data_IF_059316077193
#
_entry.id   IF_059316077193
#
_cell.length_a   1.000
_cell.length_b   1.000
_cell.length_c   1.000
_cell.angle_alpha   90.00
_cell.angle_beta   90.00
_cell.angle_gamma   90.00
#
_symmetry.space_group_name_H-M   'P 1'
#
loop_
_entity.id
_entity.type
_entity.pdbx_description
1 polymer ?
#
# COMPACT_ATOMS: atom_id res chain seq x y z
N UNK A 1 -39.48 -50.53 36.96
CA UNK A 1 -38.96 -52.07 36.46
C UNK A 1 -37.86 -52.07 37.87
N UNK A 2 -38.10 -52.60 38.69
CA UNK A 2 -36.93 -53.04 39.67
C UNK A 2 -35.12 -53.12 38.94
N UNK A 3 -34.68 -51.90 39.09
CA UNK A 3 -33.16 -52.57 38.73
C UNK A 3 -32.52 -53.52 39.22
N UNK A 4 -32.27 -54.94 38.54
CA UNK A 4 -31.57 -55.96 39.20
C UNK A 4 -30.21 -55.82 38.75
N UNK A 5 -29.36 -56.02 39.42
CA UNK A 5 -27.89 -56.03 39.50
C UNK A 5 -27.49 -57.45 39.53
N UNK A 6 -27.21 -57.99 38.88
CA UNK A 6 -26.33 -59.72 38.82
C UNK A 6 -24.73 -59.39 39.33
N UNK A 7 -24.55 -60.10 40.71
CA UNK A 7 -23.45 -59.82 40.99
C UNK A 7 -22.32 -60.79 40.58
N UNK A 8 -21.21 -61.21 40.74
CA UNK A 8 -20.29 -61.96 40.04
C UNK A 8 -20.51 -63.51 41.44
N UNK A 9 -20.11 -64.71 40.40
CA UNK A 9 -20.11 -65.51 41.25
C UNK A 9 -20.01 -65.82 43.13
N UNK A 10 -21.41 -65.76 43.73
CA UNK A 10 -21.28 -65.48 45.20
C UNK A 10 -21.43 -66.68 45.64
N UNK A 11 -21.00 -67.50 46.84
CA UNK A 11 -22.40 -68.36 47.30
C UNK A 11 -23.43 -67.35 48.33
N UNK A 12 -24.11 -68.32 48.10
CA UNK A 12 -25.47 -67.57 49.61
C UNK A 12 -25.47 -66.81 50.60
N UNK A 13 -23.70 -66.37 51.06
CA UNK A 13 -23.86 -65.88 52.26
C UNK A 13 -23.07 -64.57 52.33
N UNK A 14 -22.17 -64.70 51.00
CA UNK A 14 -21.83 -63.47 50.69
C UNK A 14 -22.82 -62.70 49.39
N UNK A 15 -23.77 -63.66 48.66
CA UNK A 15 -25.35 -62.85 48.56
C UNK A 15 -26.27 -61.53 49.63
N UNK A 16 -25.59 -62.90 50.25
CA UNK A 16 -26.68 -61.81 51.80
C UNK A 16 -25.77 -60.68 52.47
N UNK A 17 -24.34 -60.97 52.81
CA UNK A 17 -23.81 -60.08 52.89
C UNK A 17 -23.75 -58.56 52.34
N UNK A 18 -23.52 -59.09 51.09
CA UNK A 18 -23.47 -57.63 49.65
C UNK A 18 -25.44 -57.13 49.91
N UNK A 19 -26.07 -57.55 51.24
CA UNK A 19 -27.30 -56.68 50.52
C UNK A 19 -27.07 -55.95 51.92
N UNK A 20 -26.48 -56.67 53.11
CA UNK A 20 -26.14 -56.21 54.36
C UNK A 20 -25.82 -54.73 54.24
N UNK A 21 -24.76 -55.23 53.12
CA UNK A 21 -23.81 -53.50 53.81
C UNK A 21 -24.58 -52.76 52.59
N UNK A 22 -25.31 -53.33 51.62
CA UNK A 22 -25.61 -52.09 50.55
C UNK A 22 -27.01 -51.55 51.52
N UNK A 23 -27.28 -50.26 51.39
CA UNK A 23 -28.50 -49.49 52.07
C UNK A 23 -29.44 -49.34 50.98
N UNK A 24 -29.48 -49.15 49.66
CA UNK A 24 -30.12 -49.12 48.70
C UNK A 24 -31.53 -50.35 48.78
N UNK A 25 -30.77 -51.69 48.74
CA UNK A 25 -31.71 -52.79 48.79
C UNK A 25 -31.73 -53.31 50.36
N UNK A 26 -32.83 -53.91 49.73
CA UNK A 26 -33.77 -54.75 50.98
C UNK A 26 -34.23 -56.04 50.35
N UNK A 27 -33.56 -56.66 49.21
CA UNK A 27 -34.02 -58.29 49.58
C UNK A 27 -32.97 -58.76 48.65
N UNK A 28 -32.30 -60.05 48.65
CA UNK A 28 -30.87 -60.44 47.81
C UNK A 28 -32.02 -61.87 47.91
N UNK A 29 -31.39 -62.39 46.23
CA UNK A 29 -32.36 -63.70 45.64
C UNK A 29 -30.94 -64.34 44.93
N UNK A 30 -31.14 -65.27 45.69
CA UNK A 30 -29.86 -66.88 44.98
C UNK A 30 -30.34 -67.91 44.82
N UNK A 31 -30.23 -68.16 43.65
CA UNK A 31 -30.41 -69.34 42.87
C UNK A 31 -29.08 -70.23 43.13
N UNK A 32 -29.80 -71.58 42.73
CA UNK A 32 -28.70 -73.11 42.61
C UNK A 32 -27.45 -73.34 41.96
N UNK A 33 -28.14 -71.76 40.63
CA UNK A 33 -27.11 -71.76 39.69
C UNK A 33 -26.17 -70.88 39.90
N UNK A 34 -25.41 -70.28 41.46
CA UNK A 34 -25.04 -69.38 41.92
C UNK A 34 -24.99 -68.08 41.57
N UNK A 35 -26.34 -67.99 40.86
CA UNK A 35 -26.49 -66.10 40.32
C UNK A 35 -27.37 -65.38 41.69
N UNK A 36 -26.38 -64.25 41.79
CA UNK A 36 -27.33 -63.61 43.11
C UNK A 36 -27.79 -62.27 42.43
N UNK A 37 -29.01 -61.86 42.98
CA UNK A 37 -29.51 -60.50 42.35
C UNK A 37 -30.13 -59.47 43.55
N UNK A 38 -30.16 -58.52 43.91
CA UNK A 38 -30.67 -57.29 44.96
C UNK A 38 -31.65 -56.50 44.42
N UNK A 39 -32.74 -56.84 45.12
CA UNK A 39 -34.01 -55.45 45.18
C UNK A 39 -34.38 -54.57 45.64
N UNK A 40 -34.60 -53.38 45.51
CA UNK A 40 -34.64 -51.96 46.27
C UNK A 40 -36.48 -51.73 46.46
N UNK A 41 -36.68 -51.37 47.46
CA UNK A 41 -38.43 -51.14 47.36
C UNK A 41 -38.95 -49.83 46.03
N UNK A 42 -39.91 -49.84 45.95
CA UNK A 42 -41.15 -50.58 46.78
C UNK A 42 -40.94 -52.30 46.02
N UNK A 43 -41.15 -53.47 46.61
CA UNK A 43 -41.50 -54.48 46.38
C UNK A 43 -42.47 -54.99 45.60
N UNK A 44 -42.93 -54.15 43.98
CA UNK A 44 -44.24 -53.99 43.58
C UNK A 44 -44.78 -55.52 42.69
N UNK A 45 -43.46 -56.73 42.89
CA UNK A 45 -44.13 -57.50 42.34
C UNK A 45 -43.06 -58.89 42.30
N UNK A 46 -43.69 -59.91 42.79
CA UNK A 46 -43.17 -61.31 42.60
C UNK A 46 -43.63 -62.29 41.77
N UNK A 47 -42.21 -62.98 41.42
CA UNK A 47 -42.91 -64.24 40.62
C UNK A 47 -42.68 -65.30 40.78
N UNK A 48 -43.59 -66.07 41.09
CA UNK A 48 -43.65 -67.44 41.17
C UNK A 48 -43.69 -68.53 39.85
N UNK A 49 -42.42 -69.27 40.45
CA UNK A 49 -41.98 -70.24 39.41
C UNK A 49 -42.65 -71.79 39.55
N UNK A 50 -43.37 -72.07 38.54
CA UNK A 50 -44.08 -73.96 39.21
C UNK A 50 -42.67 -73.98 39.18
N UNK A 51 -42.83 -75.25 40.12
CA UNK A 51 -41.27 -76.34 39.93
C UNK A 51 -41.63 -77.31 38.65
N UNK A 52 -40.81 -77.60 38.23
CA UNK A 52 -41.34 -78.26 36.96
C UNK A 52 -39.97 -79.55 36.82
N UNK A 53 -38.79 -78.93 37.75
CA UNK A 53 -37.90 -79.52 38.61
C UNK A 53 -37.71 -79.91 39.76
N UNK A 54 -37.57 -80.48 40.34
CA UNK A 54 -36.94 -80.59 42.03
C UNK A 54 -36.03 -80.26 42.72
N UNK A 55 -34.87 -79.84 41.61
CA UNK A 55 -33.18 -79.98 41.62
C UNK A 55 -33.45 -78.45 41.76
N UNK A 56 -33.85 -77.48 40.81
CA UNK A 56 -33.67 -76.09 40.56
C UNK A 56 -34.83 -75.19 41.89
N UNK A 57 -34.09 -74.20 42.96
CA UNK A 57 -34.91 -73.10 43.60
C UNK A 57 -34.37 -72.17 43.66
N UNK A 58 -34.97 -71.12 43.92
CA UNK A 58 -34.31 -69.17 44.28
C UNK A 58 -34.87 -69.11 45.89
N UNK A 59 -33.74 -68.90 46.77
CA UNK A 59 -33.76 -68.33 48.13
C UNK A 59 -34.45 -66.45 48.22
N UNK A 60 -35.05 -66.25 48.77
CA UNK A 60 -35.48 -64.89 48.90
C UNK A 60 -34.87 -64.36 50.35
N UNK A 61 -33.84 -63.59 50.28
CA UNK A 61 -33.49 -63.28 51.68
C UNK A 61 -33.65 -61.70 51.95
N UNK A 62 -34.70 -61.61 52.98
CA UNK A 62 -35.36 -60.29 53.36
C UNK A 62 -34.49 -59.65 54.09
N UNK A 63 -34.26 -57.94 53.96
CA UNK A 63 -33.36 -57.28 55.01
C UNK A 63 -34.47 -56.43 55.88
N UNK A 64 -34.46 -57.72 57.10
CA UNK A 64 -35.72 -57.01 58.41
C UNK A 64 -34.79 -56.44 59.61
N UNK A 65 -35.47 -55.44 60.31
CA UNK A 65 -34.67 -54.71 60.97
C UNK A 65 -34.90 -55.34 62.60
N UNK A 66 -33.95 -55.81 63.23
CA UNK A 66 -34.66 -56.61 64.44
C UNK A 66 -34.06 -55.93 65.75
N UNK A 67 -33.38 -54.97 65.36
CA UNK A 67 -33.12 -53.72 66.87
C UNK A 67 -32.91 -52.26 66.44
N UNK A 68 -33.49 -51.44 67.65
CA UNK A 68 -33.59 -50.15 67.06
C UNK A 68 -32.11 -49.16 67.37
N UNK A 69 -31.40 -49.82 67.32
CA UNK A 69 -29.79 -49.25 67.41
C UNK A 69 -29.36 -47.70 66.35
N UNK A 70 -28.78 -47.01 66.86
CA UNK A 70 -28.76 -45.53 66.17
C UNK A 70 -27.69 -46.21 64.56
N UNK A 71 -28.84 -45.09 63.87
CA UNK A 71 -28.59 -45.18 62.04
C UNK A 71 -26.92 -44.85 62.24
N UNK A 72 -26.22 -46.06 61.47
CA UNK A 72 -24.80 -45.82 60.60
C UNK A 72 -25.66 -45.45 59.60
N UNK A 73 -25.32 -43.90 59.70
CA UNK A 73 -26.08 -43.18 58.35
C UNK A 73 -24.97 -43.40 56.88
N UNK A 74 -25.71 -44.38 55.96
CA UNK A 74 -24.95 -44.88 54.76
C UNK A 74 -23.76 -43.41 54.06
N UNK A 75 -23.16 -43.90 53.91
CA UNK A 75 -21.82 -42.24 53.26
C UNK A 75 -22.60 -42.09 52.24
N UNK A 76 -23.07 -40.53 52.08
CA UNK A 76 -23.53 -39.75 51.01
C UNK A 76 -22.30 -39.61 50.24
N UNK A 77 -22.10 -40.57 49.03
CA UNK A 77 -21.19 -40.44 48.01
C UNK A 77 -21.53 -39.39 47.32
N UNK A 78 -22.80 -38.77 47.19
CA UNK A 78 -23.39 -37.45 45.78
C UNK A 78 -22.45 -36.13 46.00
N UNK A 79 -21.60 -35.50 47.32
CA UNK A 79 -21.05 -34.83 47.20
C UNK A 79 -19.86 -34.90 46.46
N UNK A 80 -19.13 -36.28 46.46
CA UNK A 80 -17.65 -36.78 45.56
C UNK A 80 -17.88 -37.18 44.22
N UNK A 81 -19.05 -36.88 43.79
CA UNK A 81 -19.67 -37.30 42.36
C UNK A 81 -19.71 -35.87 41.72
N UNK A 82 -20.28 -34.90 42.65
CA UNK A 82 -20.43 -33.37 42.27
C UNK A 82 -19.14 -32.51 42.19
N UNK A 83 -18.04 -32.86 43.51
CA UNK A 83 -16.92 -32.45 42.97
C UNK A 83 -16.10 -32.80 42.17
N UNK A 84 -16.20 -33.90 41.83
CA UNK A 84 -15.48 -34.76 40.43
C UNK A 84 -15.93 -34.32 39.15
N UNK A 85 -17.53 -34.08 39.23
CA UNK A 85 -17.29 -33.67 37.77
C UNK A 85 -17.55 -32.39 37.17
N UNK A 86 -17.39 -31.41 38.67
CA UNK A 86 -17.12 -29.86 38.44
C UNK A 86 -15.48 -29.86 38.26
N UNK A 87 -14.64 -30.52 38.62
CA UNK A 87 -12.87 -30.58 38.65
C UNK A 87 -12.94 -31.13 36.73
N UNK A 88 -13.63 -32.46 36.41
CA UNK A 88 -13.13 -32.85 34.95
C UNK A 88 -14.22 -31.22 33.93
N UNK A 89 -14.79 -31.20 34.47
CA UNK A 89 -15.87 -29.65 33.18
C UNK A 89 -14.71 -28.42 33.43
N UNK A 90 -14.44 -28.37 34.73
CA UNK A 90 -13.44 -26.94 34.39
C UNK A 90 -12.01 -27.69 33.55
N UNK A 91 -11.40 -28.15 33.74
CA UNK A 91 -10.26 -28.88 32.85
C UNK A 91 -10.52 -28.92 31.87
N UNK A 92 -11.78 -29.38 31.33
CA UNK A 92 -11.82 -29.78 29.43
C UNK A 92 -12.31 -28.22 28.62
N UNK A 93 -12.99 -27.22 29.49
CA UNK A 93 -13.28 -25.91 29.41
C UNK A 93 -11.23 -25.09 29.42
N UNK A 94 -10.82 -25.44 30.28
CA UNK A 94 -9.69 -24.44 30.38
C UNK A 94 -8.50 -25.38 28.71
N UNK A 95 -8.62 -26.27 28.61
CA UNK A 95 -7.78 -26.90 27.96
C UNK A 95 -8.82 -26.29 26.07
N UNK A 96 -9.52 -26.40 26.39
CA UNK A 96 -10.20 -26.01 24.91
C UNK A 96 -10.14 -24.84 24.39
N UNK A 97 -10.49 -23.70 25.28
CA UNK A 97 -9.95 -22.23 25.47
C UNK A 97 -8.85 -22.12 24.90
N UNK A 98 -7.61 -22.92 25.73
CA UNK A 98 -6.27 -22.54 25.26
C UNK A 98 -5.77 -23.38 23.83
N UNK A 99 -6.28 -24.49 23.67
CA UNK A 99 -6.44 -24.63 21.99
C UNK A 99 -7.00 -23.82 20.85
N UNK A 100 -7.70 -22.86 20.98
CA UNK A 100 -8.49 -21.77 20.35
C UNK A 100 -7.74 -20.55 20.49
N UNK A 101 -7.68 -19.91 21.75
CA UNK A 101 -7.06 -18.95 22.03
C UNK A 101 -5.18 -18.26 21.72
N UNK A 102 -4.60 -20.10 21.56
CA UNK A 102 -3.15 -20.00 21.31
C UNK A 102 -2.89 -19.64 19.76
N UNK A 103 -3.58 -19.96 18.88
CA UNK A 103 -4.03 -20.35 17.65
C UNK A 103 -4.41 -18.91 16.98
N UNK A 104 -5.68 -18.52 17.81
CA UNK A 104 -6.06 -17.32 17.47
C UNK A 104 -4.86 -16.01 17.52
N UNK A 105 -4.32 -16.00 18.53
CA UNK A 105 -3.22 -15.41 18.69
C UNK A 105 -2.29 -15.40 17.61
N UNK A 106 -1.44 -16.22 17.58
CA UNK A 106 -0.56 -16.54 16.62
C UNK A 106 -0.87 -16.17 15.07
N UNK A 107 -2.83 -16.29 15.04
CA UNK A 107 -3.05 -15.78 13.50
C UNK A 107 -3.06 -14.41 13.25
N UNK A 108 -3.24 -13.63 14.58
CA UNK A 108 -3.65 -12.48 14.82
C UNK A 108 -2.35 -11.68 14.70
N UNK A 109 -1.10 -12.36 15.66
CA UNK A 109 0.01 -12.02 15.10
C UNK A 109 0.63 -11.54 14.25
N UNK A 110 0.20 -13.18 13.58
CA UNK A 110 0.69 -13.15 12.05
C UNK A 110 0.63 -12.40 11.12
N UNK A 111 -0.76 -12.29 11.34
CA UNK A 111 -1.19 -11.05 10.05
C UNK A 111 -1.16 -9.96 10.41
N UNK A 112 -0.93 -9.60 11.87
CA UNK A 112 -0.29 -8.23 12.21
C UNK A 112 0.31 -8.04 11.48
N UNK A 113 1.92 -9.07 11.74
CA UNK A 113 3.33 -9.09 10.94
C UNK A 113 3.06 -9.04 9.48
N UNK A 114 2.73 -9.86 9.25
CA UNK A 114 2.36 -9.72 7.99
C UNK A 114 1.81 -9.01 6.99
N UNK A 115 0.70 -7.96 7.56
CA UNK A 115 0.36 -6.42 7.85
C UNK A 115 1.00 -5.11 7.48
N UNK A 116 2.20 -5.51 8.73
CA UNK A 116 3.77 -4.83 8.96
C UNK A 116 4.62 -5.02 7.86
N UNK A 117 4.80 -5.97 6.96
CA UNK A 117 5.73 -6.70 5.25
C UNK A 117 5.14 -6.17 4.44
N UNK A 118 4.13 -6.24 4.38
CA UNK A 118 3.15 -6.20 3.09
C UNK A 118 2.68 -4.18 3.35
N UNK A 119 2.56 -3.99 4.69
CA UNK A 119 3.11 -2.05 4.12
C UNK A 119 4.25 -1.51 3.44
N UNK A 120 5.08 -2.42 3.93
CA UNK A 120 6.53 -2.05 3.66
C UNK A 120 6.84 -2.15 1.84
N UNK A 121 6.29 -3.54 1.18
CA UNK A 121 6.88 -3.89 -0.08
C UNK A 121 5.67 -3.96 -0.79
N UNK A 122 4.25 -3.57 -0.79
CA UNK A 122 3.47 -4.19 -1.27
C UNK A 122 2.55 -2.48 -1.71
N UNK A 123 3.18 -1.47 -1.78
CA UNK A 123 2.15 -0.50 -2.61
C UNK A 123 2.89 0.12 -3.65
N UNK A 124 4.23 -0.51 -4.10
CA UNK A 124 4.74 -0.12 -5.35
C UNK A 124 5.31 -1.32 -6.05
N UNK A 125 4.86 -2.03 -7.06
CA UNK A 125 5.29 -3.13 -7.69
C UNK A 125 6.83 -2.89 -8.17
N UNK A 126 7.75 -3.41 -7.70
CA UNK A 126 9.14 -3.46 -7.92
C UNK A 126 9.49 -2.06 -8.74
N UNK A 127 10.07 -1.04 -8.24
CA UNK A 127 11.03 -0.20 -8.00
C UNK A 127 12.26 -0.57 -8.53
N UNK A 128 13.35 -0.05 -9.08
CA UNK A 128 14.63 -0.29 -8.78
C UNK A 128 14.90 0.92 -7.64
N UNK A 129 14.34 1.82 -7.01
CA UNK A 129 14.46 2.71 -6.48
C UNK A 129 14.74 2.15 -4.80
N UNK A 130 15.89 2.82 -3.97
CA UNK A 130 15.68 2.66 -2.72
C UNK A 130 14.52 2.97 -1.74
N UNK A 131 14.29 2.06 -0.72
CA UNK A 131 13.13 2.72 0.44
C UNK A 131 14.41 3.44 1.80
N UNK A 132 14.20 4.02 1.61
CA UNK A 132 14.54 4.74 3.10
C UNK A 132 13.81 5.03 4.60
N UNK A 133 14.59 4.85 6.02
CA UNK A 133 14.00 5.18 6.92
C UNK A 133 13.85 6.82 7.05
N UNK A 134 12.94 7.07 7.82
CA UNK A 134 12.64 8.82 7.98
C UNK A 134 14.06 9.25 8.59
N UNK A 135 14.97 8.56 9.17
CA UNK A 135 15.89 9.15 10.27
C UNK A 135 17.29 8.89 9.53
N UNK A 136 17.32 8.24 8.37
CA UNK A 136 18.24 7.92 7.53
C UNK A 136 18.33 9.85 6.61
N UNK A 137 17.21 9.83 6.32
CA UNK A 137 17.51 11.23 5.18
C UNK A 137 16.94 12.54 6.03
N UNK A 138 16.81 12.09 7.36
CA UNK A 138 17.10 13.33 8.42
C UNK A 138 18.57 13.84 8.67
N UNK A 139 19.05 12.56 9.04
CA UNK A 139 20.69 12.46 9.00
C UNK A 139 21.37 12.89 8.05
N UNK A 140 21.30 12.15 7.12
CA UNK A 140 21.65 12.95 5.73
C UNK A 140 21.59 14.61 5.42
N UNK A 141 20.49 15.17 5.48
CA UNK A 141 20.15 16.75 5.45
C UNK A 141 20.81 17.51 6.67
N UNK A 142 21.22 16.98 7.61
CA UNK A 142 21.93 17.39 8.86
C UNK A 142 20.78 18.04 9.64
N UNK A 143 19.56 17.60 9.55
CA UNK A 143 18.48 17.99 10.23
C UNK A 143 17.91 19.12 8.80
N UNK A 144 17.64 18.76 8.03
CA UNK A 144 17.14 19.64 7.02
C UNK A 144 17.36 20.97 7.43
N UNK A 145 18.46 21.38 7.56
CA UNK A 145 19.26 22.52 7.32
C UNK A 145 19.31 23.51 6.44
N UNK A 146 19.92 22.81 4.79
CA UNK A 146 20.10 23.83 3.53
C UNK A 146 19.05 23.41 3.00
N UNK A 147 18.45 24.42 2.68
CA UNK A 147 17.20 24.37 1.89
C UNK A 147 17.62 25.31 0.50
N UNK A 148 17.17 23.99 -0.76
CA UNK A 148 16.90 24.33 -1.85
C UNK A 148 16.00 24.83 -2.59
N UNK A 149 15.23 24.92 -1.92
CA UNK A 149 14.05 25.22 -2.34
C UNK A 149 12.71 25.12 -2.54
N UNK A 150 11.68 25.73 -2.15
CA UNK A 150 10.31 25.68 -1.83
C UNK A 150 9.31 25.20 -3.03
N UNK A 151 8.76 24.51 -3.53
CA UNK A 151 7.75 24.73 -4.65
C UNK A 151 6.16 24.35 -3.52
N UNK A 152 5.34 24.42 -4.49
CA UNK A 152 4.06 23.84 -4.33
C UNK A 152 3.80 23.03 -2.97
N UNK A 153 4.44 21.88 -3.12
CA UNK A 153 4.05 20.58 -2.18
C UNK A 153 4.59 20.23 -1.36
N UNK A 154 5.98 21.22 -1.62
CA UNK A 154 7.29 20.21 -0.30
C UNK A 154 8.21 21.32 -0.28
N UNK A 155 9.23 21.24 0.48
CA UNK A 155 10.32 21.91 0.63
C UNK A 155 11.88 20.65 0.30
N UNK A 156 12.94 21.16 -0.76
CA UNK A 156 13.40 20.65 -1.18
C UNK A 156 15.02 20.80 -0.35
N UNK A 157 15.73 20.30 0.54
CA UNK A 157 16.82 20.61 1.17
C UNK A 157 18.26 19.39 0.21
N UNK A 158 19.08 20.18 0.50
CA UNK A 158 20.67 19.34 0.49
C UNK A 158 20.81 18.22 1.16
N UNK A 159 21.34 17.25 0.57
CA UNK A 159 21.99 16.28 1.61
C UNK A 159 22.63 15.33 1.28
N UNK A 160 23.72 14.69 1.81
CA UNK A 160 24.88 13.98 1.38
C UNK A 160 24.87 12.52 2.65
N UNK A 161 24.76 11.36 1.63
CA UNK A 161 24.45 10.08 2.23
C UNK A 161 25.49 9.26 2.99
N UNK A 162 25.26 9.04 3.88
CA UNK A 162 26.59 8.12 5.19
C UNK A 162 27.22 6.98 3.98
N UNK A 163 26.28 6.38 3.31
CA UNK A 163 27.03 5.18 2.36
C UNK A 163 27.54 6.01 1.35
N UNK A 164 27.76 7.39 0.76
CA UNK A 164 28.55 8.05 -0.39
C UNK A 164 29.02 9.35 0.17
N UNK A 165 29.90 9.32 0.91
CA UNK A 165 30.02 10.99 1.35
C UNK A 165 30.68 12.16 0.12
N UNK A 166 30.39 11.34 -1.42
CA UNK A 166 31.25 12.58 -1.98
C UNK A 166 30.12 13.08 -2.98
N UNK A 167 28.61 12.74 -2.79
CA UNK A 167 27.77 12.68 -3.65
C UNK A 167 26.54 13.38 -3.41
N UNK A 168 26.61 14.29 -3.32
CA UNK A 168 24.98 15.47 -2.92
C UNK A 168 23.97 15.04 -3.39
N UNK A 169 23.33 15.18 -2.74
CA UNK A 169 21.50 14.46 -2.89
C UNK A 169 20.76 15.71 -3.10
N UNK A 170 19.41 15.37 -3.27
CA UNK A 170 18.07 16.22 -3.11
C UNK A 170 17.22 15.51 -2.72
N UNK A 171 17.12 16.19 -1.66
CA UNK A 171 15.37 15.59 -0.61
C UNK A 171 14.18 16.37 -0.73
N UNK A 172 13.62 16.10 -1.15
CA UNK A 172 12.08 16.95 -1.23
C UNK A 172 11.25 15.96 -0.16
N UNK A 173 11.38 17.37 1.05
CA UNK A 173 10.31 16.59 1.92
C UNK A 173 8.52 17.00 1.44
N UNK A 174 7.39 16.19 1.29
CA UNK A 174 6.20 16.98 1.60
C UNK A 174 5.92 17.74 2.56
N UNK A 175 5.14 18.56 1.71
CA UNK A 175 5.02 19.26 3.55
C UNK A 175 3.63 18.63 3.91
N UNK A 176 2.98 18.13 5.05
CA UNK A 176 2.28 17.32 5.68
C UNK A 176 1.02 16.60 4.42
N UNK A 177 1.18 15.57 4.70
CA UNK A 177 -0.24 14.46 3.99
C UNK A 177 -1.45 15.23 3.73
N UNK A 178 -1.53 15.98 3.67
CA UNK A 178 -3.08 16.26 2.59
C UNK A 178 -3.37 15.26 2.01
N UNK A 179 -4.53 14.80 1.28
CA UNK A 179 -4.78 14.35 0.47
C UNK A 179 -4.01 14.24 -0.91
N UNK A 180 -3.83 15.04 -1.47
CA UNK A 180 -2.76 15.49 -2.60
C UNK A 180 -1.87 15.96 -2.44
N UNK A 181 -0.91 15.76 -1.40
CA UNK A 181 0.40 15.46 -1.31
C UNK A 181 0.64 13.36 -1.22
N UNK A 182 -0.37 12.79 -0.71
CA UNK A 182 -0.11 11.48 -0.55
C UNK A 182 -0.12 11.34 -2.30
N UNK A 183 -1.35 11.94 -3.06
CA UNK A 183 -1.26 11.54 -4.65
C UNK A 183 -0.14 11.62 -5.49
N UNK A 184 0.44 12.97 -4.88
CA UNK A 184 1.95 13.13 -5.74
C UNK A 184 2.68 12.05 -5.05
N UNK A 185 3.31 11.99 -3.97
CA UNK A 185 4.26 11.09 -3.75
C UNK A 185 3.92 9.52 -4.01
N UNK A 186 2.75 9.07 -4.22
CA UNK A 186 2.29 7.77 -5.04
C UNK A 186 2.47 7.88 -6.88
N UNK A 187 3.13 8.92 -7.49
CA UNK A 187 2.52 9.55 -8.35
C UNK A 187 4.03 9.47 -8.92
N UNK A 188 5.10 10.29 -8.24
CA UNK A 188 6.20 10.81 -8.54
C UNK A 188 7.14 9.02 -8.41
N UNK A 189 6.72 8.34 -7.05
CA UNK A 189 7.37 6.98 -6.59
C UNK A 189 7.17 5.88 -7.52
N UNK A 190 5.98 5.79 -8.39
CA UNK A 190 5.18 5.48 -9.56
C UNK A 190 5.75 5.62 -11.02
N UNK A 191 5.98 6.69 -11.20
CA UNK A 191 5.58 7.20 -12.59
C UNK A 191 7.75 7.51 -12.70
N UNK A 192 8.00 8.23 -11.96
CA UNK A 192 9.51 8.01 -12.08
C UNK A 192 10.08 7.13 -11.78
N UNK A 193 10.08 6.64 -10.78
CA UNK A 193 10.71 5.19 -10.33
C UNK A 193 10.86 4.14 -11.48
N UNK A 194 10.33 4.62 -12.39
CA UNK A 194 10.57 3.29 -13.41
C UNK A 194 11.43 3.96 -14.43
N UNK A 195 11.63 5.32 -14.72
CA UNK A 195 12.08 6.12 -15.55
C UNK A 195 13.68 6.10 -15.49
N UNK A 196 14.37 6.09 -16.65
CA UNK A 196 15.81 6.13 -16.59
C UNK A 196 16.49 7.25 -18.19
N UNK A 197 16.30 8.21 -18.28
CA UNK A 197 17.27 9.13 -19.31
C UNK A 197 17.66 10.25 -18.69
N UNK A 198 18.96 10.61 -19.76
CA UNK A 198 19.30 11.46 -19.23
C UNK A 198 18.69 13.18 -19.22
N UNK A 199 17.71 13.40 -19.98
CA UNK A 199 16.92 14.40 -19.65
C UNK A 199 15.66 14.17 -18.46
N UNK A 200 16.09 13.40 -17.79
CA UNK A 200 15.03 13.29 -16.70
C UNK A 200 15.71 13.40 -15.14
N UNK A 201 15.54 13.73 -14.13
CA UNK A 201 15.98 13.81 -13.13
C UNK A 201 15.69 12.62 -12.30
N UNK A 202 16.92 12.07 -12.03
CA UNK A 202 16.55 10.21 -11.61
C UNK A 202 16.22 10.47 -9.91
N UNK A 203 15.15 9.65 -9.58
CA UNK A 203 14.31 9.39 -8.49
C UNK A 203 15.41 8.05 -7.64
N UNK A 204 16.12 8.14 -6.59
CA UNK A 204 17.58 7.17 -5.86
C UNK A 204 16.65 6.57 -4.92
N UNK A 205 15.32 7.75 -4.45
CA UNK A 205 15.00 6.70 -3.05
C UNK A 205 13.73 7.54 -2.65
N UNK A 206 12.89 6.72 -1.53
CA UNK A 206 12.19 7.79 -0.89
C UNK A 206 11.81 7.21 0.51
N UNK A 207 11.05 8.20 1.18
CA UNK A 207 10.84 7.31 2.52
C UNK A 207 9.01 7.79 2.59
N UNK A 208 8.43 6.15 2.89
CA UNK A 208 7.07 6.21 3.34
C UNK A 208 7.32 5.53 4.85
N UNK A 209 7.16 6.38 5.57
CA UNK A 209 6.94 5.79 6.97
C UNK A 209 6.07 6.83 7.81
N UNK A 210 5.12 6.15 8.30
CA UNK A 210 4.12 6.96 8.95
C UNK A 210 3.30 7.90 8.23
N UNK A 211 3.38 9.61 8.70
CA UNK A 211 3.37 10.73 8.42
C UNK A 211 4.53 11.43 7.47
N UNK A 212 5.67 10.76 7.46
CA UNK A 212 6.70 11.46 6.57
C UNK A 212 6.53 10.63 5.04
N UNK A 213 7.08 11.70 3.74
CA UNK A 213 6.92 11.15 2.94
C UNK A 213 8.14 12.17 2.05
N UNK A 214 9.07 11.41 1.89
CA UNK A 214 10.09 12.05 1.25
C UNK A 214 10.76 11.68 -0.34
N UNK A 215 11.55 12.19 -1.17
CA UNK A 215 11.85 11.58 -2.02
C UNK A 215 13.35 12.02 -2.28
N UNK A 216 14.45 11.14 -2.58
CA UNK A 216 15.44 11.00 -2.57
C UNK A 216 15.81 11.73 -4.13
N UNK A 217 16.40 12.45 -5.02
CA UNK A 217 17.07 12.87 -6.60
C UNK A 217 18.17 13.12 -6.37
N UNK A 218 18.57 12.76 -7.81
CA UNK A 218 20.08 12.96 -7.96
C UNK A 218 20.56 14.99 -7.45
N UNK A 219 21.43 15.45 -7.10
CA UNK A 219 21.48 17.10 -7.07
C UNK A 219 21.65 17.65 -8.73
N UNK A 220 20.98 18.39 -8.82
CA UNK A 220 21.76 19.12 -9.55
C UNK A 220 22.38 20.43 -9.29
N UNK A 221 23.57 20.88 -10.07
CA UNK A 221 24.50 21.62 -9.39
C UNK A 221 24.07 23.23 -9.42
N UNK A 222 23.76 23.01 -11.13
CA UNK A 222 23.05 24.56 -11.31
C UNK A 222 21.93 25.25 -11.60
N UNK A 223 20.41 24.59 -10.25
CA UNK A 223 19.68 25.13 -10.11
C UNK A 223 18.49 24.96 -11.43
N UNK A 224 17.53 25.59 -11.50
CA UNK A 224 16.50 25.71 -12.15
C UNK A 224 16.77 26.52 -13.50
N UNK A 225 16.10 26.20 -14.98
CA UNK A 225 16.50 26.59 -16.35
C UNK A 225 15.75 27.78 -15.45
N UNK A 226 14.60 28.46 -14.95
CA UNK A 226 14.42 29.76 -14.68
C UNK A 226 14.82 30.65 -13.69
N UNK A 227 15.75 30.16 -12.90
CA UNK A 227 17.00 30.97 -12.44
C UNK A 227 18.25 31.26 -13.31
N UNK A 228 18.57 30.67 -14.17
CA UNK A 228 19.39 30.78 -15.79
C UNK A 228 18.85 32.08 -16.06
N UNK A 229 17.72 31.52 -16.57
CA UNK A 229 17.11 32.48 -17.96
C UNK A 229 16.77 33.86 -16.82
N UNK A 230 16.60 34.53 -15.67
CA UNK A 230 15.89 35.48 -15.16
C UNK A 230 16.85 36.27 -13.65
N UNK A 231 17.36 35.44 -13.75
CA UNK A 231 18.59 36.01 -12.34
C UNK A 231 19.69 36.24 -12.79
N UNK A 232 20.48 35.43 -13.52
CA UNK A 232 22.14 35.23 -13.36
C UNK A 232 22.95 35.81 -14.65
N UNK A 233 22.01 35.27 -16.01
CA UNK A 233 22.91 35.77 -17.26
C UNK A 233 21.94 35.29 -18.13
N UNK A 234 21.95 35.78 -19.69
CA UNK A 234 21.16 35.28 -20.64
C UNK A 234 22.47 34.58 -21.04
N UNK A 235 21.90 32.68 -21.34
CA UNK A 235 22.98 31.73 -22.28
C UNK A 235 23.37 32.30 -23.39
N UNK A 236 24.53 31.69 -23.63
CA UNK A 236 24.65 31.67 -25.24
C UNK A 236 23.83 30.99 -26.38
N UNK A 237 23.46 31.52 -27.02
CA UNK A 237 23.00 31.07 -28.23
C UNK A 237 22.48 29.51 -28.38
N UNK A 238 23.69 29.20 -28.13
CA UNK A 238 24.15 27.74 -29.03
C UNK A 238 23.96 26.70 -27.46
N UNK A 239 23.59 27.03 -26.31
CA UNK A 239 23.32 26.77 -24.90
C UNK A 239 22.03 26.51 -24.97
N UNK A 240 21.25 27.73 -25.50
CA UNK A 240 19.90 27.70 -25.52
C UNK A 240 19.04 26.97 -26.21
N UNK A 241 19.75 26.32 -27.57
CA UNK A 241 19.17 25.74 -28.53
C UNK A 241 19.68 24.04 -27.37
N UNK A 242 21.15 23.96 -27.30
CA UNK A 242 20.95 22.51 -26.46
C UNK A 242 19.70 22.38 -25.66
N UNK A 243 19.69 23.31 -24.69
CA UNK A 243 18.47 22.86 -23.64
C UNK A 243 17.43 22.81 -24.63
N UNK A 244 16.54 23.52 -25.46
CA UNK A 244 15.42 22.99 -26.21
C UNK A 244 15.66 21.31 -26.89
N UNK A 245 16.94 21.67 -27.19
CA UNK A 245 16.49 20.10 -27.57
C UNK A 245 16.77 19.08 -26.81
N UNK A 246 17.35 19.39 -25.30
CA UNK A 246 17.51 18.30 -24.41
C UNK A 246 16.25 18.00 -23.57
N UNK A 247 15.23 19.15 -23.37
CA UNK A 247 14.09 19.03 -23.34
C UNK A 247 13.27 18.39 -24.15
N UNK A 248 13.23 18.72 -25.24
CA UNK A 248 12.22 17.96 -26.23
C UNK A 248 12.52 16.19 -26.52
N UNK A 249 13.95 15.99 -26.37
CA UNK A 249 14.50 15.05 -25.81
C UNK A 249 13.53 13.52 -24.86
N UNK A 250 13.70 14.69 -23.80
CA UNK A 250 13.12 14.14 -22.22
C UNK A 250 11.36 13.94 -22.65
N UNK A 251 11.00 14.93 -23.04
CA UNK A 251 9.38 15.06 -23.74
C UNK A 251 9.78 13.48 -24.74
N UNK A 252 9.84 13.44 -25.57
CA UNK A 252 9.60 12.49 -26.74
C UNK A 252 9.93 11.00 -25.71
N UNK A 253 11.10 11.00 -25.06
CA UNK A 253 11.23 9.59 -24.23
C UNK A 253 9.86 9.49 -23.57
N UNK A 254 9.41 10.56 -22.32
CA UNK A 254 8.64 10.58 -21.95
C UNK A 254 6.99 9.80 -22.49
N UNK A 255 6.70 10.68 -23.84
CA UNK A 255 5.40 10.37 -24.46
C UNK A 255 5.67 9.05 -25.53
N UNK A 256 6.45 8.84 -26.02
CA UNK A 256 6.88 7.72 -27.33
C UNK A 256 7.93 6.30 -26.82
N UNK A 257 9.21 6.69 -26.46
CA UNK A 257 9.49 5.53 -25.56
C UNK A 257 8.94 4.90 -23.90
N UNK A 258 8.58 5.30 -23.89
CA UNK A 258 7.97 4.57 -22.21
C UNK A 258 7.26 3.39 -22.66
N UNK A 259 7.55 2.69 -21.52
CA UNK A 259 6.19 1.46 -21.69
C UNK A 259 4.52 1.63 -21.70
N UNK A 260 4.38 2.58 -21.06
CA UNK A 260 3.20 3.55 -20.63
C UNK A 260 3.85 4.98 -20.79
N UNK A 261 2.86 5.61 -21.92
CA UNK A 261 3.16 7.50 -21.91
C UNK A 261 2.56 7.68 -20.84
N UNK A 262 3.47 8.74 -20.73
CA UNK A 262 3.55 9.95 -19.33
C UNK A 262 3.36 10.95 -20.02
N UNK A 263 2.64 11.84 -18.98
CA UNK A 263 2.44 13.36 -19.51
C UNK A 263 3.01 14.00 -18.42
N UNK A 264 3.84 15.15 -18.17
CA UNK A 264 4.02 15.45 -17.31
C UNK A 264 3.19 16.55 -16.54
N UNK A 265 2.56 17.01 -17.19
CA UNK A 265 1.23 18.53 -17.06
C UNK A 265 1.98 19.56 -16.15
N UNK A 266 3.40 19.72 -15.96
CA UNK A 266 3.98 20.78 -14.96
C UNK A 266 5.23 21.32 -15.92
N UNK A 267 4.93 21.01 -16.97
CA UNK A 267 6.26 21.94 -18.11
C UNK A 267 6.99 23.18 -17.58
N UNK A 268 7.72 23.51 -17.26
CA UNK A 268 8.25 25.24 -16.86
C UNK A 268 9.11 25.26 -16.61
N UNK A 269 9.66 26.81 -17.19
CA UNK A 269 11.63 26.45 -16.70
C UNK A 269 11.61 26.56 -15.31
N UNK A 270 11.09 26.36 -14.42
CA UNK A 270 11.38 26.27 -12.55
C UNK A 270 11.30 24.71 -12.42
N UNK A 271 10.64 23.78 -13.49
CA UNK A 271 10.75 22.50 -13.33
C UNK A 271 12.02 21.67 -14.11
N UNK A 272 12.91 22.78 -15.21
CA UNK A 272 13.78 21.97 -15.94
C UNK A 272 14.84 22.25 -14.47
N UNK A 273 15.80 21.36 -14.43
CA UNK A 273 16.60 21.77 -13.47
C UNK A 273 18.07 21.22 -14.42
N UNK A 274 18.85 21.96 -14.35
CA UNK A 274 20.38 21.96 -14.72
C UNK A 274 21.95 21.05 -14.18
N UNK A 275 22.02 20.03 -14.62
CA UNK A 275 23.19 19.14 -13.67
C UNK A 275 24.44 20.62 -14.31
N UNK A 276 25.53 19.50 -13.31
CA UNK A 276 27.17 20.47 -13.95
C UNK A 276 28.02 20.53 -15.48
N UNK A 277 27.16 19.52 -16.59
CA UNK A 277 27.09 20.16 -17.78
C UNK A 277 26.57 21.44 -18.69
N UNK A 278 25.71 21.51 -17.25
CA UNK A 278 24.23 22.83 -17.85
C UNK A 278 23.67 21.34 -18.83
N UNK A 279 23.81 20.37 -18.80
CA UNK A 279 22.18 19.61 -19.29
C UNK A 279 21.30 19.27 -18.67
N UNK A 280 19.91 19.93 -19.31
CA UNK A 280 18.50 19.88 -18.82
C UNK A 280 17.97 18.78 -18.19
N UNK A 281 17.31 18.64 -17.27
CA UNK A 281 16.76 17.14 -16.83
C UNK A 281 15.26 17.74 -16.31
N UNK A 282 14.04 17.41 -16.73
CA UNK A 282 12.58 17.46 -16.33
C UNK A 282 12.73 17.11 -15.13
N UNK A 283 11.91 17.71 -14.15
CA UNK A 283 11.68 17.31 -12.84
C UNK A 283 10.21 17.64 -12.17
N UNK A 284 10.06 17.20 -10.78
CA UNK A 284 8.78 17.74 -10.61
C UNK A 284 7.54 16.65 -11.32
N UNK A 285 7.66 15.59 -11.07
CA UNK A 285 6.51 14.73 -11.47
C UNK A 285 5.32 14.33 -10.84
N UNK A 286 4.70 15.35 -9.80
CA UNK A 286 4.03 15.50 -8.62
C UNK A 286 2.44 15.21 -9.36
N UNK A 287 2.48 15.86 -10.64
CA UNK A 287 1.31 16.17 -10.94
C UNK A 287 1.35 15.21 -12.70
N UNK A 288 2.00 14.46 -12.74
CA UNK A 288 2.30 13.46 -14.04
C UNK A 288 1.09 12.32 -14.21
N UNK A 289 0.63 11.70 -15.18
CA UNK A 289 -0.26 10.78 -15.81
C UNK A 289 0.49 9.73 -16.57
N UNK A 290 -0.19 8.64 -16.71
CA UNK A 290 -0.37 7.50 -17.32
C UNK A 290 -1.31 7.56 -18.02
N UNK A 291 -1.01 7.65 -19.70
CA UNK A 291 -2.32 7.12 -20.42
C UNK A 291 -2.20 5.66 -21.09
N UNK A 292 -3.35 5.27 -20.88
CA UNK A 292 -3.47 3.96 -21.19
C UNK A 292 -3.46 3.67 -22.83
N UNK A 293 -2.42 2.51 -23.31
CA UNK A 293 -2.06 2.52 -24.69
C UNK A 293 -3.62 2.45 -25.70
N UNK A 294 -4.60 2.54 -25.39
CA UNK A 294 -5.82 1.96 -26.22
C UNK A 294 -6.50 3.59 -25.93
N UNK A 295 -6.35 4.28 -25.02
CA UNK A 295 -6.67 6.10 -25.03
C UNK A 295 -6.34 7.03 -25.79
N UNK A 296 -6.41 7.85 -26.38
CA UNK A 296 -5.78 8.82 -27.07
C UNK A 296 -6.09 10.21 -26.41
N UNK A 297 -6.31 9.89 -24.98
CA UNK A 297 -6.91 11.01 -24.40
C UNK A 297 -7.45 10.69 -22.79
N UNK A 298 -6.96 11.32 -21.69
CA UNK A 298 -7.06 10.68 -20.24
C UNK A 298 -8.12 12.17 -19.53
N UNK A 299 -9.55 12.35 -19.06
CA UNK A 299 -9.74 12.83 -18.70
C UNK A 299 -9.08 13.47 -17.17
N UNK A 300 -8.92 14.65 -17.17
CA UNK A 300 -8.08 15.30 -16.47
C UNK A 300 -8.68 16.55 -15.18
N UNK A 301 -8.54 16.15 -14.46
CA UNK A 301 -9.22 17.81 -13.75
C UNK A 301 -8.41 18.92 -13.94
N UNK A 302 -8.41 19.85 -13.91
CA UNK A 302 -7.35 21.18 -14.45
C UNK A 302 -6.59 21.25 -13.11
N UNK A 303 -5.26 21.23 -13.15
CA UNK A 303 -3.99 20.96 -12.57
C UNK A 303 -2.82 20.96 -13.47
N UNK A 304 -2.34 22.64 -12.91
CA UNK A 304 -0.86 22.84 -13.21
C UNK A 304 -0.28 23.52 -12.24
N UNK A 305 0.70 24.54 -12.54
CA UNK A 305 0.86 26.18 -12.19
C UNK A 305 0.27 26.73 -13.20
N UNK A 306 -0.58 27.83 -12.74
CA UNK A 306 -0.90 28.86 -13.03
C UNK A 306 0.04 29.50 -14.08
N UNK A 307 -0.21 29.40 -15.07
CA UNK A 307 0.40 30.17 -16.45
C UNK A 307 0.78 29.17 -17.59
N UNK A 308 0.65 27.46 -17.05
CA UNK A 308 1.63 27.03 -18.14
C UNK A 308 0.00 25.66 -18.41
N UNK A 309 -1.09 26.13 -18.10
CA UNK A 309 -2.45 25.58 -18.84
C UNK A 309 -3.30 26.40 -19.58
N UNK A 310 -3.63 26.56 -20.85
CA UNK A 310 -3.89 27.46 -21.63
C UNK A 310 -3.92 28.82 -21.55
N UNK A 311 -3.45 29.96 -22.39
CA UNK A 311 -3.20 30.82 -21.77
C UNK A 311 -4.23 32.02 -21.33
N UNK A 312 -4.08 31.93 -20.08
CA UNK A 312 -5.05 32.49 -19.39
C UNK A 312 -4.32 33.81 -18.86
N UNK A 313 -3.35 34.16 -18.54
CA UNK A 313 -2.59 35.21 -18.13
C UNK A 313 -2.85 36.18 -19.48
N UNK A 314 -2.55 37.23 -19.19
CA UNK A 314 -2.69 38.36 -20.20
C UNK A 314 -1.33 38.77 -20.80
N UNK A 315 0.07 38.56 -19.18
CA UNK A 315 1.14 38.61 -19.65
C UNK A 315 1.52 37.53 -20.96
N UNK A 316 1.24 36.27 -20.54
CA UNK A 316 2.15 35.40 -21.05
C UNK A 316 0.96 34.85 -22.73
N UNK A 317 -0.06 35.41 -22.53
CA UNK A 317 -0.75 35.12 -23.78
C UNK A 317 -0.38 36.58 -24.73
N UNK A 318 0.34 37.55 -24.42
CA UNK A 318 1.10 38.65 -24.85
C UNK A 318 1.90 38.12 -25.50
N UNK A 319 2.97 37.62 -24.68
CA UNK A 319 4.36 36.78 -24.94
C UNK A 319 3.91 35.94 -26.48
N UNK A 320 3.31 34.81 -26.49
CA UNK A 320 3.43 34.20 -27.62
C UNK A 320 2.39 34.87 -29.26
N UNK A 321 1.39 35.50 -28.69
CA UNK A 321 0.75 36.44 -29.62
C UNK A 321 1.98 37.21 -30.04
N UNK A 322 2.96 38.29 -29.46
CA UNK A 322 3.58 39.01 -29.38
C UNK A 322 4.68 38.22 -30.69
N UNK A 323 5.35 37.08 -30.17
CA UNK A 323 6.07 36.22 -30.69
C UNK A 323 5.33 35.42 -32.04
N UNK A 324 4.43 35.23 -32.27
CA UNK A 324 3.44 35.56 -33.49
C UNK A 324 3.20 36.28 -34.43
N UNK A 325 2.96 37.90 -34.09
CA UNK A 325 3.03 38.89 -34.90
C UNK A 325 4.19 39.09 -35.47
N UNK A 326 5.86 38.82 -34.50
CA UNK A 326 6.91 39.25 -34.97
C UNK A 326 7.26 38.57 -35.38
N UNK A 327 7.17 37.13 -36.09
CA UNK A 327 7.08 36.06 -36.63
C UNK A 327 6.42 36.49 -37.95
N UNK A 328 4.86 36.60 -38.17
CA UNK A 328 4.12 36.90 -39.67
C UNK A 328 4.76 38.36 -40.01
N UNK A 329 4.87 39.45 -38.93
CA UNK A 329 5.25 40.49 -39.86
C UNK A 329 7.30 40.72 -40.32
N UNK A 330 7.30 39.61 -40.27
CA UNK A 330 9.28 39.23 -40.30
C UNK A 330 9.74 40.27 -40.05
N UNK A 331 9.60 40.31 -38.64
CA UNK A 331 10.58 41.20 -37.60
C UNK A 331 11.08 39.90 -36.65
N UNK A 332 11.27 39.16 -36.60
CA UNK A 332 12.26 38.22 -35.68
C UNK A 332 13.36 38.79 -35.01
N UNK A 333 13.71 39.47 -35.50
CA UNK A 333 14.98 40.81 -34.81
C UNK A 333 14.43 41.57 -33.87
N UNK A 334 13.00 41.60 -33.48
CA UNK A 334 12.73 42.09 -32.50
C UNK A 334 12.60 41.08 -31.09
N UNK A 335 12.21 40.32 -31.29
CA UNK A 335 12.55 39.00 -30.23
C UNK A 335 13.91 38.60 -29.88
N UNK A 336 15.14 39.09 -30.17
CA UNK A 336 16.45 39.22 -30.11
C UNK A 336 17.26 40.21 -29.83
N UNK A 337 16.33 41.69 -29.95
CA UNK A 337 16.92 42.73 -30.32
C UNK A 337 18.42 43.10 -29.51
N UNK A 338 18.14 42.26 -28.44
CA UNK A 338 19.59 42.48 -27.27
C UNK A 338 21.01 41.25 -27.10
N UNK A 339 20.64 40.34 -28.39
CA UNK A 339 21.36 39.17 -28.40
C UNK A 339 22.09 39.01 -29.93
N UNK A 340 23.34 39.78 -29.54
CA UNK A 340 24.02 39.68 -30.97
C UNK A 340 24.59 38.34 -31.70
N UNK A 341 24.05 37.04 -30.61
CA UNK A 341 24.33 35.56 -31.19
C UNK A 341 23.03 35.39 -31.80
N UNK A 342 21.99 35.22 -31.32
CA UNK A 342 20.50 35.01 -31.73
C UNK A 342 20.39 35.75 -33.34
N UNK A 343 21.19 36.98 -33.19
CA UNK A 343 20.68 37.81 -34.32
C UNK A 343 21.54 37.17 -35.42
N UNK A 344 22.78 37.02 -35.32
CA UNK A 344 23.74 36.51 -36.17
C UNK A 344 23.32 35.05 -36.75
N UNK A 345 22.30 33.84 -36.21
CA UNK A 345 21.81 32.84 -36.89
C UNK A 345 19.92 33.05 -36.65
N UNK A 346 19.78 34.23 -37.80
CA UNK A 346 18.52 34.35 -37.90
C UNK A 346 17.59 32.86 -38.39
N UNK A 347 18.11 32.34 -39.49
CA UNK A 347 17.85 31.18 -40.29
C UNK A 347 17.12 30.25 -38.72
N UNK A 348 18.16 29.71 -37.30
CA UNK A 348 17.83 28.90 -37.28
C UNK A 348 16.60 29.84 -35.95
N UNK A 349 17.03 30.94 -36.10
CA UNK A 349 15.37 31.61 -34.70
C UNK A 349 14.41 31.36 -35.44
N UNK A 350 14.24 31.54 -36.49
CA UNK A 350 12.81 31.23 -37.78
C UNK A 350 12.47 30.10 -37.35
N UNK A 351 13.18 28.93 -37.55
CA UNK A 351 13.00 27.89 -37.44
C UNK A 351 12.90 27.19 -35.87
N UNK A 352 13.09 27.78 -35.34
CA UNK A 352 12.74 27.58 -33.24
C UNK A 352 11.59 28.18 -33.29
N UNK A 353 11.03 29.29 -33.65
CA UNK A 353 10.14 30.05 -33.35
C UNK A 353 9.04 29.34 -34.28
N UNK A 354 9.06 28.78 -35.29
CA UNK A 354 7.88 28.07 -36.22
C UNK A 354 7.98 27.30 -35.68
N UNK A 355 8.55 26.43 -35.21
CA UNK A 355 8.15 24.77 -33.90
C UNK A 355 7.62 24.77 -33.07
N UNK A 356 8.38 25.83 -32.04
CA UNK A 356 7.62 26.91 -31.06
C UNK A 356 5.54 27.19 -31.35
N UNK A 357 5.62 28.19 -32.27
CA UNK A 357 3.87 27.85 -32.54
C UNK A 357 3.36 27.14 -33.03
N UNK A 358 3.90 25.60 -33.59
CA UNK A 358 3.20 24.07 -33.72
C UNK A 358 3.06 23.94 -32.33
N UNK A 359 3.84 24.18 -31.44
CA UNK A 359 3.54 22.75 -30.14
C UNK A 359 2.13 23.94 -29.36
N UNK A 360 2.35 24.96 -29.31
CA UNK A 360 1.28 25.85 -28.82
C UNK A 360 -0.23 25.86 -29.39
N UNK A 361 -0.45 25.14 -30.74
CA UNK A 361 -1.97 25.43 -31.63
C UNK A 361 -2.74 25.21 -30.77
N UNK A 362 -3.82 25.76 -30.58
CA UNK A 362 -4.86 25.65 -29.75
C UNK A 362 -5.55 24.28 -29.98
N UNK A 363 -5.92 23.85 -31.32
CA UNK A 363 -6.38 22.77 -31.57
C UNK A 363 -5.21 21.60 -31.66
N UNK A 364 -5.07 20.52 -30.14
CA UNK A 364 -4.39 19.38 -29.93
C UNK A 364 -4.41 18.76 -31.61
N UNK A 365 -4.91 18.48 -32.35
CA UNK A 365 -4.55 17.66 -33.39
C UNK A 365 -3.66 18.20 -34.68
N UNK A 366 -3.14 19.56 -34.46
CA UNK A 366 -2.48 20.04 -35.17
C UNK A 366 -1.04 20.17 -34.39
N UNK A 367 -1.14 20.03 -33.12
CA UNK A 367 0.50 20.01 -32.54
C UNK A 367 1.12 18.54 -33.15
N UNK A 368 1.93 18.71 -33.58
CA UNK A 368 3.57 17.53 -33.97
C UNK A 368 3.63 16.96 -32.60
N UNK A 369 3.98 15.63 -32.58
CA UNK A 369 4.72 14.51 -31.67
C UNK A 369 6.29 15.18 -31.51
N UNK A 370 6.83 14.84 -30.19
CA UNK A 370 7.89 15.04 -30.09
C UNK A 370 9.23 15.06 -30.94
N UNK A 371 8.68 13.40 -30.97
CA UNK A 371 9.67 12.80 -32.14
C UNK A 371 9.87 13.74 -33.39
N UNK A 372 8.98 14.39 -34.29
CA UNK A 372 8.34 15.31 -35.09
C UNK A 372 9.43 16.42 -34.67
N UNK A 373 8.98 17.24 -33.48
CA UNK A 373 9.65 18.39 -33.31
C UNK A 373 10.70 18.02 -32.87
N UNK A 374 11.59 17.18 -32.72
CA UNK A 374 13.56 16.95 -32.59
C UNK A 374 13.91 17.08 -34.09
N UNK A 375 12.85 15.99 -35.04
CA UNK A 375 13.50 15.94 -36.57
C UNK A 375 13.53 17.88 -37.13
N UNK A 376 12.41 18.64 -37.23
CA UNK A 376 11.84 19.75 -37.52
C UNK A 376 13.39 20.80 -36.82
N UNK A 377 13.20 20.68 -35.37
CA UNK A 377 14.53 21.21 -35.01
C UNK A 377 15.93 21.14 -35.72
N UNK A 378 16.33 20.16 -35.60
CA UNK A 378 17.73 19.67 -36.49
C UNK A 378 17.44 19.43 -37.36
N UNK A 379 16.74 20.51 -38.90
CA UNK A 379 16.33 20.74 -39.98
C UNK A 379 16.71 19.63 -40.91
N UNK A 380 16.63 18.18 -40.09
CA UNK A 380 15.76 16.80 -40.97
C UNK A 380 14.97 17.15 -41.75
N UNK A 381 13.87 18.00 -41.33
CA UNK A 381 12.38 17.74 -42.05
C UNK A 381 12.47 19.34 -42.16
N UNK A 382 11.82 19.79 -43.18
CA UNK A 382 10.99 21.10 -43.42
C UNK A 382 10.48 21.78 -42.26
N UNK A 383 10.09 22.47 -41.99
CA UNK A 383 9.28 23.31 -40.84
C UNK A 383 8.01 23.88 -41.69
N UNK A 384 6.62 23.36 -42.06
CA UNK A 384 5.89 23.86 -43.06
C UNK A 384 5.54 25.44 -41.97
N UNK A 385 5.07 26.14 -43.09
CA UNK A 385 4.26 27.43 -42.85
C UNK A 385 3.46 27.66 -41.87
N UNK A 386 3.54 27.89 -39.76
CA UNK A 386 2.55 27.03 -38.39
C UNK A 386 0.96 28.02 -39.27
N UNK A 387 0.01 27.28 -38.69
CA UNK A 387 -1.34 28.49 -38.55
C UNK A 387 -1.12 29.15 -37.13
N UNK A 388 -2.24 30.02 -37.48
CA UNK A 388 -2.67 30.90 -36.14
C UNK A 388 -2.64 30.16 -34.76
N UNK A 389 -2.14 30.19 -33.83
CA UNK A 389 -1.93 29.32 -32.84
C UNK A 389 -2.83 29.72 -32.30
N UNK A 390 -3.80 30.59 -31.82
CA UNK A 390 -4.51 30.98 -31.43
C UNK A 390 -6.39 31.76 -32.17
N UNK A 391 -6.87 30.70 -32.85
CA UNK A 391 -7.99 30.90 -34.12
C UNK A 391 -8.99 31.52 -33.63
N UNK A 392 -9.50 31.23 -31.64
CA UNK A 392 -10.81 31.10 -31.57
C UNK A 392 -10.55 32.77 -30.67
N UNK A 393 -9.17 33.07 -30.01
CA UNK A 393 -9.05 34.19 -29.17
C UNK A 393 -8.95 35.55 -30.06
N UNK A 394 -8.76 35.55 -31.22
CA UNK A 394 -9.09 36.88 -32.16
C UNK A 394 -9.96 37.27 -32.41
N UNK A 395 -10.99 37.18 -31.65
CA UNK A 395 -12.37 37.74 -31.55
C UNK A 395 -13.15 37.89 -30.53
N UNK A 396 -12.61 39.74 -30.07
CA UNK A 396 -12.73 40.43 -29.37
C UNK A 396 -12.86 41.53 -29.40
#
# INVERSE_FOLDING_TARGET
MAKVAKGPEFNKEKCKQSCKDDCLYVVAIYNTNNQCWKKKFPLSNGRHQPTQNVFEYSTALIKVRIKNDTIERCPDKSTLILVGSVLLGSCVFFNLFLLLAIPAAALFFYNKKLMNIQSVSSKFPTTSVRTYSYKELEEATGGFKEKLGRGAFGTVYKGVLASDARRFVAVKKLDKVVQEGEKEFKTEVTVIGQTHHRNLVGLLGYCDQGVHRLLEYEHMNNGSLADFLFLISTPEWSQRLQIAFGIAKGLMYLHEECSTPIIHCDIKPENILLDEYLTPRISDFGLAKLLMRDHTQTLTTIRGTKGYEEPENEEEAILADWAYDCYRGHRLDKLVKNDDEAGKDMGMLERVVMVAIWCIQEDPSLRPSMGMVILMLQGVVEVPVPPCPFPFSSTF
#
